data_IF_951728128151
#
_entry.id   IF_951728128151
#
_cell.length_a   1.000
_cell.length_b   1.000
_cell.length_c   1.000
_cell.angle_alpha   90.00
_cell.angle_beta   90.00
_cell.angle_gamma   90.00
#
_symmetry.space_group_name_H-M   'P 1'
#
loop_
_entity.id
_entity.type
_entity.pdbx_description
1 polymer ?
#
# COMPACT_ATOMS: atom_id res chain seq x y z
N UNK A 1 1.36 -8.79 -12.93
CA UNK A 1 2.38 -9.63 -12.29
C UNK A 1 2.80 -9.80 -10.70
N UNK A 2 3.61 -10.65 -10.24
CA UNK A 2 4.19 -10.21 -8.61
C UNK A 2 4.60 -8.95 -8.47
N UNK A 3 4.13 -8.07 -7.59
CA UNK A 3 4.65 -6.85 -7.17
C UNK A 3 6.10 -7.06 -7.12
N UNK A 4 7.29 -6.47 -7.71
CA UNK A 4 8.33 -6.88 -7.21
C UNK A 4 8.95 -5.21 -6.40
N UNK A 5 9.92 -5.15 -5.90
CA UNK A 5 10.56 -3.86 -4.94
C UNK A 5 10.43 -3.04 -6.55
N UNK A 6 10.91 -3.37 -7.24
CA UNK A 6 11.52 -2.30 -8.91
C UNK A 6 10.67 -1.86 -9.10
N UNK A 7 9.18 -2.46 -8.96
CA UNK A 7 7.85 -1.83 -9.56
C UNK A 7 7.30 -0.58 -8.68
N UNK A 8 7.72 -1.25 -7.34
CA UNK A 8 7.17 0.41 -6.61
C UNK A 8 8.68 1.47 -6.14
N UNK A 9 9.78 0.70 -7.19
CA UNK A 9 10.77 2.31 -7.40
C UNK A 9 10.06 2.77 -8.42
N UNK A 10 10.22 2.09 -9.69
CA UNK A 10 9.79 2.85 -11.06
C UNK A 10 8.28 3.71 -10.36
N UNK A 11 7.31 3.20 -9.56
CA UNK A 11 5.90 4.30 -8.69
C UNK A 11 6.28 5.71 -8.12
N UNK A 12 7.58 5.41 -7.57
CA UNK A 12 8.02 6.39 -6.90
C UNK A 12 8.65 7.08 -7.23
N UNK A 13 9.41 6.52 -8.65
CA UNK A 13 10.16 7.23 -9.47
C UNK A 13 11.64 7.33 -8.89
N UNK A 14 12.26 6.71 -7.52
CA UNK A 14 13.20 6.35 -6.75
C UNK A 14 14.30 5.94 -7.81
N UNK A 15 15.22 6.64 -8.60
CA UNK A 15 16.47 6.25 -9.60
C UNK A 15 17.42 7.56 -9.08
N UNK A 16 18.59 7.22 -8.88
CA UNK A 16 19.94 7.95 -8.80
C UNK A 16 20.25 8.91 -9.55
N UNK A 17 19.79 8.87 -11.17
CA UNK A 17 19.68 10.03 -11.76
C UNK A 17 18.80 10.94 -11.71
N UNK A 18 17.69 10.95 -11.24
CA UNK A 18 16.62 11.67 -10.38
C UNK A 18 16.78 12.68 -9.18
N UNK A 19 17.79 11.73 -8.40
CA UNK A 19 17.72 12.07 -6.97
C UNK A 19 18.98 13.20 -6.94
N UNK A 20 18.66 14.33 -7.37
CA UNK A 20 19.89 16.03 -7.44
C UNK A 20 20.26 15.90 -6.06
N UNK A 21 19.88 15.25 -4.74
CA UNK A 21 20.63 16.00 -3.27
C UNK A 21 21.26 14.59 -2.78
N UNK A 22 20.86 13.11 -3.34
CA UNK A 22 21.33 12.30 -3.26
C UNK A 22 22.11 11.37 -4.08
N UNK A 23 23.33 10.92 -3.86
CA UNK A 23 23.50 9.89 -4.73
C UNK A 23 23.41 8.94 -5.32
N UNK A 24 22.29 8.36 -4.43
CA UNK A 24 21.85 6.87 -4.55
C UNK A 24 20.57 7.11 -4.81
N UNK A 25 19.96 5.74 -4.41
CA UNK A 25 18.50 5.82 -4.38
C UNK A 25 18.12 6.08 -2.73
N UNK A 26 16.83 6.74 -2.61
CA UNK A 26 16.26 7.17 -1.22
C UNK A 26 15.78 5.55 -0.26
N UNK A 27 15.13 4.75 -1.27
CA UNK A 27 14.72 3.42 -0.58
C UNK A 27 15.26 2.08 -1.01
N UNK A 28 16.10 1.19 0.19
CA UNK A 28 16.86 0.14 0.24
C UNK A 28 15.75 -0.69 -0.26
N UNK A 29 16.33 -1.80 -1.14
CA UNK A 29 15.26 -3.04 -1.12
C UNK A 29 14.38 -3.86 -0.08
N UNK A 30 15.28 -3.41 1.06
CA UNK A 30 14.56 -4.54 2.29
C UNK A 30 13.48 -3.51 2.59
N UNK A 31 13.73 -1.93 2.69
CA UNK A 31 13.05 -1.30 3.06
C UNK A 31 11.43 -1.30 2.15
N UNK A 32 11.84 -1.32 0.37
CA UNK A 32 10.11 -1.64 0.10
C UNK A 32 9.75 -3.21 0.32
N UNK A 33 10.72 -3.61 0.64
CA UNK A 33 9.99 -5.43 0.95
C UNK A 33 9.60 -5.50 1.86
N UNK A 34 9.80 -4.76 3.15
CA UNK A 34 9.53 -4.44 4.48
C UNK A 34 7.97 -3.75 4.20
N UNK A 35 7.91 -2.97 3.77
CA UNK A 35 6.82 -1.83 3.31
C UNK A 35 5.44 -2.70 2.36
N UNK A 36 5.83 -3.26 1.57
CA UNK A 36 4.85 -4.35 0.98
C UNK A 36 4.26 -5.34 1.98
N UNK A 37 5.24 -6.16 2.99
CA UNK A 37 4.55 -7.15 4.07
C UNK A 37 3.72 -5.94 4.98
N UNK A 38 3.69 -5.01 4.95
CA UNK A 38 3.16 -3.81 6.42
C UNK A 38 1.80 -4.04 5.73
N UNK A 39 1.74 -3.55 4.02
CA UNK A 39 1.21 -3.13 3.40
C UNK A 39 -0.46 -4.59 3.61
N UNK A 40 0.13 -5.67 3.16
CA UNK A 40 -0.78 -7.04 3.46
C UNK A 40 -1.00 -7.22 4.67
N UNK A 41 -0.24 -6.89 5.81
CA UNK A 41 -0.85 -7.38 7.13
C UNK A 41 -1.82 -6.47 7.32
N UNK A 42 -1.86 -5.07 6.95
CA UNK A 42 -2.40 -4.11 7.21
C UNK A 42 -3.82 -4.37 6.68
N UNK A 43 -4.03 -4.72 5.03
CA UNK A 43 -5.04 -5.38 4.53
C UNK A 43 -5.64 -6.44 5.47
N UNK A 44 -4.83 -7.31 5.28
CA UNK A 44 -5.40 -8.61 6.50
C UNK A 44 -6.10 -8.36 7.74
N UNK A 45 -5.77 -6.93 8.67
CA UNK A 45 -6.65 -6.11 9.37
C UNK A 45 -7.57 -5.03 9.18
N UNK A 46 -7.78 -4.94 7.77
CA UNK A 46 -9.17 -4.60 7.09
C UNK A 46 -9.94 -5.42 7.70
N UNK A 47 -11.24 -5.03 8.22
CA UNK A 47 -12.72 -5.71 7.65
C UNK A 47 -13.08 -5.90 6.42
N UNK A 48 -13.57 -6.83 6.10
CA UNK A 48 -13.56 -8.37 6.70
C UNK A 48 -12.06 -8.80 6.70
N UNK A 49 -11.82 -9.45 7.85
CA UNK A 49 -10.84 -10.15 8.26
C UNK A 49 -10.44 -10.98 7.19
N UNK A 50 -9.14 -11.17 6.50
CA UNK A 50 -8.36 -12.18 5.74
C UNK A 50 -7.12 -12.14 5.90
N UNK A 51 -6.51 -13.50 5.36
CA UNK A 51 -4.90 -14.18 5.75
C UNK A 51 -4.31 -14.15 4.71
N UNK A 52 -4.18 -13.53 3.81
CA UNK A 52 -3.26 -13.46 2.89
C UNK A 52 -1.61 -13.26 3.39
N UNK A 53 -0.70 -14.19 2.53
CA UNK A 53 0.46 -14.21 3.17
C UNK A 53 1.38 -13.42 2.74
N UNK A 54 2.25 -12.76 4.28
CA UNK A 54 2.59 -11.59 4.39
C UNK A 54 3.99 -11.68 3.36
N UNK A 55 4.68 -13.09 3.25
CA UNK A 55 5.77 -13.18 2.63
C UNK A 55 5.89 -14.06 1.29
N UNK A 56 4.16 -13.85 0.69
CA UNK A 56 3.75 -14.19 -0.54
C UNK A 56 3.30 -12.65 -1.34
N UNK A 57 3.86 -12.20 -1.62
CA UNK A 57 3.38 -10.53 -2.41
C UNK A 57 2.62 -10.84 -3.99
N UNK A 58 2.76 -12.42 -4.36
CA UNK A 58 2.61 -12.66 -5.65
C UNK A 58 0.86 -13.57 -5.83
N UNK A 59 0.31 -13.97 -4.24
CA UNK A 59 -0.32 -14.64 -3.80
C UNK A 59 -1.56 -13.46 -3.77
N UNK A 60 -1.12 -11.99 -3.73
CA UNK A 60 -2.01 -10.77 -3.26
C UNK A 60 -2.85 -10.26 -4.60
N UNK A 61 -4.83 -10.35 -4.23
CA UNK A 61 -5.20 -10.09 -5.37
C UNK A 61 -5.53 -9.02 -6.27
N UNK A 62 -4.55 -7.89 -5.90
CA UNK A 62 -4.48 -6.75 -6.34
C UNK A 62 -3.16 -5.84 -6.39
N UNK A 63 -2.65 -5.86 -7.56
CA UNK A 63 -1.14 -5.33 -7.63
C UNK A 63 -1.30 -3.68 -7.46
N UNK A 64 -2.34 -2.73 -7.76
CA UNK A 64 -2.39 -1.15 -7.66
C UNK A 64 -2.65 -0.86 -6.00
N UNK A 65 -3.52 -2.05 -5.42
CA UNK A 65 -3.21 -2.10 -4.30
C UNK A 65 -2.66 -2.15 -3.39
N UNK A 66 -1.67 -2.57 -3.57
CA UNK A 66 -0.24 -3.20 -2.71
C UNK A 66 0.92 -2.24 -3.51
N UNK A 67 0.95 -1.58 -4.45
CA UNK A 67 1.53 -0.54 -4.30
C UNK A 67 1.19 0.60 -3.38
N UNK A 68 0.24 1.43 -4.35
CA UNK A 68 -0.09 2.40 -3.04
C UNK A 68 0.02 2.02 -1.53
N UNK A 69 -0.50 1.25 -0.64
CA UNK A 69 0.11 0.51 0.79
C UNK A 69 1.83 0.26 0.92
N UNK A 70 2.33 -0.03 -0.12
CA UNK A 70 3.62 0.07 0.13
C UNK A 70 4.50 1.27 0.33
N UNK A 71 3.97 2.14 -0.90
CA UNK A 71 4.11 3.63 -0.85
C UNK A 71 3.69 4.40 0.16
N UNK A 72 2.30 4.38 0.74
CA UNK A 72 1.98 4.60 1.59
C UNK A 72 2.93 4.39 3.48
N UNK A 73 3.12 3.14 3.12
CA UNK A 73 4.49 2.83 4.56
C UNK A 73 6.00 3.61 4.09
N UNK A 74 6.20 3.52 3.04
CA UNK A 74 7.84 4.48 2.66
C UNK A 74 7.47 5.91 2.96
N UNK A 75 6.83 6.32 2.64
CA UNK A 75 6.48 8.13 2.93
C UNK A 75 6.12 8.40 4.42
N UNK A 76 5.67 7.19 4.93
CA UNK A 76 5.76 7.15 6.26
C UNK A 76 7.10 6.78 7.36
N UNK A 77 8.01 6.04 6.86
CA UNK A 77 9.09 6.26 7.42
C UNK A 77 10.25 7.11 7.26
N UNK A 78 10.25 7.97 6.04
CA UNK A 78 10.79 9.53 5.54
C UNK A 78 10.48 9.78 6.59
N UNK A 79 9.19 10.28 6.67
CA UNK A 79 8.25 11.41 7.65
C UNK A 79 9.18 11.09 9.08
N UNK A 80 9.31 10.35 9.39
CA UNK A 80 9.62 9.82 10.85
C UNK A 80 11.20 9.85 11.04
N UNK A 81 12.24 9.71 10.08
CA UNK A 81 13.28 10.08 9.71
C UNK A 81 13.33 12.22 9.47
N UNK A 82 13.03 12.54 8.68
CA UNK A 82 12.56 13.58 8.76
C UNK A 82 12.20 14.95 10.09
N UNK A 83 11.26 14.03 11.34
CA UNK A 83 11.27 14.18 12.52
C UNK A 83 12.20 14.02 13.36
N UNK A 84 13.07 13.33 13.47
CA UNK A 84 14.08 12.65 14.29
C UNK A 84 15.12 13.61 14.17
N UNK A 85 15.81 14.17 12.49
CA UNK A 85 16.08 15.23 12.13
C UNK A 85 15.84 16.46 12.16
N UNK A 86 15.04 16.80 12.38
CA UNK A 86 14.55 18.39 12.23
C UNK A 86 15.06 19.13 13.32
N UNK A 87 16.05 20.54 12.97
CA UNK A 87 16.44 21.07 13.84
C UNK A 87 16.20 22.40 13.24
N UNK A 88 15.69 23.40 13.93
CA UNK A 88 15.42 25.00 13.79
C UNK A 88 16.61 25.76 14.00
N UNK A 89 17.44 26.43 13.27
CA UNK A 89 18.12 27.72 13.48
C UNK A 89 17.60 28.87 13.19
N UNK A 90 17.59 29.69 14.29
CA UNK A 90 17.26 30.87 13.99
C UNK A 90 17.89 31.99 14.28
N UNK A 91 18.95 32.83 13.52
CA UNK A 91 19.75 33.28 13.27
C UNK A 91 19.17 35.32 12.84
N UNK A 92 18.34 35.22 13.53
CA UNK A 92 18.13 37.16 13.67
C UNK A 92 17.52 37.95 12.48
N UNK A 93 17.80 36.94 11.25
CA UNK A 93 16.78 37.07 10.39
C UNK A 93 16.68 36.39 8.63
N UNK A 94 17.44 35.50 8.99
CA UNK A 94 17.23 34.33 8.24
C UNK A 94 16.92 32.60 9.61
N UNK A 95 15.80 32.62 8.77
CA UNK A 95 15.75 30.77 9.56
C UNK A 95 15.67 29.81 8.48
N UNK A 96 16.76 29.15 8.63
CA UNK A 96 17.11 27.82 7.68
C UNK A 96 16.82 26.84 8.44
N UNK A 97 15.61 25.94 8.22
CA UNK A 97 15.07 24.80 8.67
C UNK A 97 15.64 23.33 8.14
N UNK A 98 16.54 22.93 8.78
CA UNK A 98 16.87 21.76 8.17
C UNK A 98 15.86 20.69 8.58
N UNK A 99 15.57 19.77 7.17
CA UNK A 99 14.49 18.49 7.27
C UNK A 99 13.05 19.21 7.86
N UNK A 100 12.59 20.28 7.19
CA UNK A 100 11.33 20.90 6.17
C UNK A 100 10.46 20.14 6.01
N UNK A 101 10.48 19.08 4.98
CA UNK A 101 10.31 18.25 4.26
C UNK A 101 8.75 17.19 4.81
N UNK A 102 9.21 17.01 5.97
CA UNK A 102 8.03 16.36 7.22
C UNK A 102 6.63 16.39 6.38
N UNK A 103 6.20 17.61 5.93
CA UNK A 103 4.95 18.20 6.37
C UNK A 103 4.65 17.55 4.95
N UNK A 104 5.29 17.80 3.99
CA UNK A 104 5.23 17.34 2.71
C UNK A 104 4.82 15.73 2.18
N UNK A 105 5.82 15.49 2.88
CA UNK A 105 5.78 13.35 3.11
C UNK A 105 4.32 13.24 3.93
N UNK A 106 4.09 14.24 5.37
CA UNK A 106 3.12 13.47 5.87
C UNK A 106 2.35 13.79 4.85
N UNK A 107 1.58 14.82 4.46
CA UNK A 107 0.47 15.20 2.98
C UNK A 107 0.33 14.10 2.21
N UNK A 108 1.51 13.75 0.95
CA UNK A 108 1.82 12.65 0.11
C UNK A 108 1.60 11.12 0.95
N UNK A 109 1.40 10.87 2.16
CA UNK A 109 1.32 9.61 2.87
C UNK A 109 -0.22 9.66 2.89
N UNK A 110 -0.46 10.49 3.71
CA UNK A 110 -2.03 10.92 4.01
C UNK A 110 -3.21 10.63 2.96
N UNK A 111 -3.13 11.28 1.25
CA UNK A 111 -3.33 10.52 0.43
C UNK A 111 -3.41 9.55 0.32
N UNK A 112 -2.26 9.26 -0.28
CA UNK A 112 -1.94 7.59 -0.53
C UNK A 112 -2.58 6.15 0.10
N UNK A 113 -3.01 6.77 1.83
CA UNK A 113 -3.33 6.12 2.92
C UNK A 113 -5.27 6.03 2.52
N UNK A 114 -5.40 7.02 2.25
CA UNK A 114 -6.98 7.23 2.33
C UNK A 114 -7.16 6.38 0.90
N UNK A 115 -6.91 6.91 -0.18
CA UNK A 115 -6.89 5.83 -1.47
C UNK A 115 -6.69 4.66 -1.23
N UNK A 116 -5.90 4.12 -0.47
CA UNK A 116 -5.54 2.90 -0.42
C UNK A 116 -7.14 2.08 0.43
N UNK A 117 -6.95 2.93 1.84
CA UNK A 117 -7.56 2.34 2.79
C UNK A 117 -9.78 2.25 2.08
N UNK A 118 -9.90 3.15 1.22
CA UNK A 118 -10.79 4.00 0.42
C UNK A 118 -10.93 2.39 -0.41
N UNK A 119 -10.12 1.58 -1.44
CA UNK A 119 -10.09 0.89 -2.47
C UNK A 119 -10.19 -0.61 -2.06
N UNK A 120 -8.99 -0.84 -0.75
CA UNK A 120 -9.53 -1.73 -0.22
C UNK A 120 -11.09 -2.39 0.52
N UNK A 121 -11.68 -1.38 1.37
CA UNK A 121 -12.91 -1.48 1.76
C UNK A 121 -13.64 -1.78 0.37
N UNK A 122 -13.78 -1.14 -0.64
CA UNK A 122 -14.66 -1.61 -1.54
C UNK A 122 -14.62 -2.77 -2.40
N UNK A 123 -13.17 -2.83 -2.33
CA UNK A 123 -12.48 -4.52 -2.97
C UNK A 123 -12.61 -5.71 -2.13
N UNK A 124 -12.89 -5.42 -1.07
CA UNK A 124 -13.69 -6.39 0.22
C UNK A 124 -15.33 -6.48 0.42
N UNK A 125 -15.90 -5.19 0.22
CA UNK A 125 -16.90 -5.50 -0.52
C UNK A 125 -17.71 -6.02 -1.88
N UNK A 126 -17.39 -5.70 -2.31
CA UNK A 126 -17.65 -6.47 -4.12
C UNK A 126 -17.22 -7.67 -3.71
N UNK A 127 -16.06 -8.81 -3.12
CA UNK A 127 -15.67 -9.58 -2.73
C UNK A 127 -17.17 -10.39 -1.78
N UNK A 128 -16.95 -9.80 -0.40
CA UNK A 128 -17.97 -10.66 0.67
C UNK A 128 -19.65 -10.46 -0.15
N UNK A 129 -20.08 -9.18 -1.01
CA UNK A 129 -21.11 -9.36 -1.82
C UNK A 129 -21.14 -10.53 -2.85
N UNK A 130 -20.54 -10.62 -3.70
CA UNK A 130 -20.19 -12.07 -4.54
C UNK A 130 -20.62 -13.24 -3.79
N UNK A 131 -19.82 -13.36 -2.59
CA UNK A 131 -19.90 -14.56 -2.05
C UNK A 131 -21.32 -14.71 -1.69
N UNK A 132 -22.10 -13.71 -1.62
CA UNK A 132 -23.73 -13.59 -0.66
C UNK A 132 -24.21 -13.93 -1.83
N UNK A 133 -24.34 -14.05 -3.12
CA UNK A 133 -25.07 -14.15 -3.83
C UNK A 133 -24.53 -15.93 -4.63
N UNK A 134 -23.64 -16.41 -4.64
CA UNK A 134 -22.71 -17.26 -4.74
C UNK A 134 -23.46 -18.67 -4.70
N UNK A 135 -25.04 -18.75 -5.40
CA UNK A 135 -25.55 -19.75 -5.12
C UNK A 135 -27.02 -19.82 -5.25
N UNK A 136 -27.51 -19.55 -5.99
CA UNK A 136 -29.11 -19.76 -6.82
C UNK A 136 -28.85 -21.28 -7.34
N UNK A 137 -28.52 -22.54 -6.69
CA UNK A 137 -28.84 -23.53 -7.31
C UNK A 137 -30.20 -24.03 -7.45
N UNK A 138 -30.80 -23.55 -8.96
CA UNK A 138 -31.65 -23.99 -9.52
C UNK A 138 -32.69 -25.12 -9.11
N UNK A 139 -33.77 -25.33 -8.30
CA UNK A 139 -34.22 -26.30 -7.97
C UNK A 139 -34.90 -27.35 -9.24
N UNK A 140 -34.70 -27.11 -10.27
CA UNK A 140 -34.77 -27.55 -11.27
C UNK A 140 -33.61 -29.23 -11.32
N UNK A 141 -32.94 -29.63 -10.61
CA UNK A 141 -31.75 -30.72 -10.82
C UNK A 141 -32.45 -32.12 -10.48
N UNK A 142 -33.17 -32.12 -9.55
CA UNK A 142 -33.93 -32.95 -9.15
C UNK A 142 -35.64 -33.55 -9.18
N UNK A 143 -36.12 -33.53 -10.75
CA UNK A 143 -37.03 -33.92 -11.42
C UNK A 143 -36.65 -35.18 -11.94
N UNK A 144 -36.95 -36.62 -11.17
CA UNK A 144 -36.61 -37.62 -11.37
C UNK A 144 -37.57 -37.92 -12.59
N UNK A 145 -37.24 -37.83 -14.03
CA UNK A 145 -37.99 -38.33 -14.93
C UNK A 145 -38.22 -39.93 -15.19
N UNK A 146 -38.84 -40.32 -13.97
CA UNK A 146 -39.49 -41.76 -14.28
C UNK A 146 -40.32 -41.59 -14.86
N UNK A 147 -40.49 -42.07 -16.30
CA UNK A 147 -41.73 -42.59 -17.25
C UNK A 147 -41.84 -44.20 -16.83
N UNK A 148 -42.89 -44.37 -16.07
CA UNK A 148 -44.00 -45.78 -16.21
C UNK A 148 -44.47 -45.96 -17.74
#
# INVERSE_FOLDING_TARGET
MPVKPGDVTRFLRDYPSYNIMLDTVQFDDEDISASIRFAISEFNAITPISSYASDAPDKFPNEWLLLLGAASHLMSSEAFLQIRNQVTYNDGNVAIGVDDKWQAYTNLKNDLKKDWKTTAQKFKQQKNMEQCYGGLSSGYRWIRTGWR
#
